data_IF_804912308375
#
_entry.id   IF_804912308375
#
_cell.length_a   1.000
_cell.length_b   1.000
_cell.length_c   1.000
_cell.angle_alpha   90.00
_cell.angle_beta   90.00
_cell.angle_gamma   90.00
#
_symmetry.space_group_name_H-M   'P 1'
#
loop_
_entity.id
_entity.type
_entity.pdbx_description
1 polymer ?
#
# COMPACT_ATOMS: atom_id res chain seq x y z
N UNK A 1 35.50 -9.98 -7.29
CA UNK A 1 34.89 -11.01 -8.41
C UNK A 1 33.51 -11.11 -8.17
N UNK A 2 32.97 -10.34 -7.08
CA UNK A 2 31.82 -10.24 -6.77
C UNK A 2 30.82 -9.16 -7.78
N UNK A 3 31.68 -7.96 -8.37
CA UNK A 3 31.93 -7.03 -8.94
C UNK A 3 31.53 -7.61 -11.01
N UNK A 4 32.29 -8.18 -11.12
CA UNK A 4 32.32 -8.92 -12.19
C UNK A 4 30.89 -9.39 -12.54
N UNK A 5 30.02 -10.28 -11.79
CA UNK A 5 28.99 -11.07 -11.63
C UNK A 5 28.08 -9.97 -11.82
N UNK A 6 27.97 -9.09 -10.82
CA UNK A 6 26.95 -7.85 -11.09
C UNK A 6 26.98 -6.73 -12.03
N UNK A 7 28.48 -6.40 -12.81
CA UNK A 7 28.17 -5.54 -14.28
C UNK A 7 27.46 -6.97 -15.00
N UNK A 8 27.80 -8.14 -15.31
CA UNK A 8 27.68 -8.62 -16.26
C UNK A 8 25.54 -9.35 -15.90
N UNK A 9 25.33 -9.06 -14.89
CA UNK A 9 23.52 -9.32 -14.57
C UNK A 9 23.35 -7.98 -15.30
N UNK A 10 23.71 -7.10 -14.42
CA UNK A 10 23.05 -5.35 -15.33
C UNK A 10 23.14 -5.55 -16.48
N UNK A 11 24.51 -5.91 -17.65
CA UNK A 11 23.79 -5.73 -18.83
C UNK A 11 23.24 -6.43 -19.30
N UNK A 12 23.21 -8.26 -18.89
CA UNK A 12 21.83 -8.77 -19.67
C UNK A 12 20.76 -8.56 -18.73
N UNK A 13 20.33 -7.93 -17.78
CA UNK A 13 19.03 -7.18 -17.48
C UNK A 13 19.07 -6.06 -18.80
N UNK A 14 19.25 -5.19 -19.22
CA UNK A 14 18.76 -4.48 -19.85
C UNK A 14 18.81 -4.38 -21.30
N UNK A 15 19.67 -5.77 -21.80
CA UNK A 15 19.24 -6.07 -22.79
C UNK A 15 18.30 -7.36 -23.53
N UNK A 16 17.60 -7.52 -21.93
CA UNK A 16 16.10 -8.55 -22.11
C UNK A 16 15.04 -7.91 -22.15
N UNK A 17 14.40 -7.71 -22.88
CA UNK A 17 13.28 -6.60 -23.36
C UNK A 17 11.90 -7.11 -22.58
N UNK A 18 12.31 -8.45 -21.95
CA UNK A 18 11.28 -9.01 -20.90
C UNK A 18 11.49 -8.35 -19.26
N UNK A 19 12.83 -8.06 -19.26
CA UNK A 19 12.87 -7.36 -17.91
C UNK A 19 13.13 -5.85 -17.35
N UNK A 20 13.09 -5.36 -19.02
CA UNK A 20 12.97 -3.73 -19.03
C UNK A 20 11.62 -3.67 -19.10
N UNK A 21 10.25 -4.13 -19.75
CA UNK A 21 8.91 -4.61 -19.77
C UNK A 21 8.68 -4.79 -18.05
N UNK A 22 9.33 -5.52 -17.22
CA UNK A 22 8.71 -6.10 -15.78
C UNK A 22 8.88 -4.51 -15.35
N UNK A 23 10.46 -4.12 -15.63
CA UNK A 23 10.89 -2.57 -14.20
C UNK A 23 10.17 -1.64 -15.15
N UNK A 24 9.47 -1.35 -15.90
CA UNK A 24 8.79 -0.36 -16.50
C UNK A 24 7.19 -0.86 -15.78
N UNK A 25 6.59 -1.72 -15.91
CA UNK A 25 5.50 -2.22 -14.70
C UNK A 25 5.63 -1.96 -13.21
N UNK A 26 6.37 -2.34 -13.30
CA UNK A 26 7.11 -1.50 -11.54
C UNK A 26 6.90 -0.67 -11.05
N UNK A 27 7.29 0.51 -12.17
CA UNK A 27 7.32 2.18 -12.54
C UNK A 27 5.89 2.64 -12.30
N UNK A 28 5.15 1.86 -13.10
CA UNK A 28 4.17 2.36 -13.43
C UNK A 28 2.45 2.08 -12.28
N UNK A 29 2.71 0.84 -11.90
CA UNK A 29 2.17 0.09 -10.79
C UNK A 29 2.46 0.74 -10.31
N UNK A 30 3.70 0.94 -9.25
CA UNK A 30 3.91 2.09 -7.98
C UNK A 30 3.61 3.17 -7.74
N UNK A 31 3.75 3.80 -8.70
CA UNK A 31 3.38 5.35 -9.30
C UNK A 31 1.64 5.34 -9.22
N UNK A 32 0.96 4.50 -9.64
CA UNK A 32 -0.62 4.36 -10.11
C UNK A 32 -1.02 3.83 -8.53
N UNK A 33 -0.39 3.54 -7.70
CA UNK A 33 -0.74 2.98 -6.52
C UNK A 33 -0.54 4.38 -5.65
N UNK A 34 0.12 4.95 -5.48
CA UNK A 34 -0.15 6.30 -4.97
C UNK A 34 -0.56 7.31 -5.30
N UNK A 35 -0.63 7.31 -6.77
CA UNK A 35 -1.68 8.54 -7.52
C UNK A 35 -3.28 7.80 -6.45
N UNK A 36 -3.48 6.65 -6.64
CA UNK A 36 -4.74 6.01 -6.43
C UNK A 36 -5.41 6.04 -4.75
N UNK A 37 -4.11 6.15 -4.08
CA UNK A 37 -4.12 6.41 -2.28
C UNK A 37 -4.22 7.84 -2.20
N UNK A 38 -3.55 9.30 -3.09
CA UNK A 38 -3.81 10.24 -2.98
C UNK A 38 -5.20 10.98 -2.84
N UNK A 39 -5.51 10.28 -4.33
CA UNK A 39 -6.88 10.66 -4.85
C UNK A 39 -8.20 10.62 -3.72
N UNK A 40 -7.94 9.14 -3.25
CA UNK A 40 -8.70 8.67 -2.16
C UNK A 40 -8.53 10.04 -1.00
N UNK A 41 -7.50 9.80 -0.56
CA UNK A 41 -7.46 10.96 0.54
C UNK A 41 -7.94 12.01 0.68
N UNK A 42 -7.88 12.78 -0.47
CA UNK A 42 -8.38 13.97 -0.80
C UNK A 42 -9.88 14.10 -0.88
N UNK A 43 -10.39 12.88 -1.59
CA UNK A 43 -11.71 12.80 -1.76
C UNK A 43 -12.41 12.53 -0.03
N UNK A 44 -11.68 11.82 0.81
CA UNK A 44 -12.08 11.71 2.21
C UNK A 44 -11.85 12.58 2.98
N UNK A 45 -10.99 13.53 3.09
CA UNK A 45 -11.01 14.60 3.40
C UNK A 45 -12.04 15.90 3.06
N UNK A 46 -12.51 16.35 1.47
CA UNK A 46 -13.65 16.56 1.36
C UNK A 46 -14.87 16.54 2.13
N UNK A 47 -14.65 14.92 2.06
CA UNK A 47 -16.02 14.98 2.61
C UNK A 47 -15.95 14.76 3.90
N UNK A 48 -14.98 15.14 4.86
CA UNK A 48 -15.06 14.96 6.22
C UNK A 48 -14.93 17.14 6.13
N UNK A 49 -14.86 17.24 5.70
CA UNK A 49 -14.78 19.57 5.61
C UNK A 49 -16.15 19.47 5.40
N UNK A 50 -16.99 18.56 4.60
CA UNK A 50 -17.89 18.91 4.10
C UNK A 50 -18.93 19.11 4.82
N UNK A 51 -18.84 17.38 5.85
CA UNK A 51 -19.37 17.20 7.07
C UNK A 51 -19.42 18.04 8.50
N UNK A 52 -18.30 18.37 8.48
CA UNK A 52 -17.58 19.47 9.50
C UNK A 52 -18.61 21.03 9.23
N UNK A 53 -18.78 21.26 8.01
CA UNK A 53 -19.27 22.58 7.85
C UNK A 53 -21.08 22.41 7.74
N UNK A 54 -21.50 21.18 7.74
CA UNK A 54 -23.17 21.11 7.59
C UNK A 54 -23.24 21.56 9.13
N UNK A 55 -22.38 20.45 9.99
CA UNK A 55 -22.35 20.46 11.23
C UNK A 55 -22.17 21.83 12.13
N UNK A 56 -21.32 22.61 12.36
CA UNK A 56 -21.33 24.13 12.43
C UNK A 56 -22.69 24.85 11.70
N UNK A 57 -23.02 24.92 10.95
CA UNK A 57 -24.48 25.84 10.20
C UNK A 57 -24.82 25.39 11.25
N UNK A 58 -25.63 23.81 11.11
CA UNK A 58 -26.80 23.28 12.07
C UNK A 58 -26.62 23.79 13.64
N UNK A 59 -25.22 24.23 14.09
CA UNK A 59 -25.10 24.52 15.19
C UNK A 59 -25.41 25.94 15.70
N UNK A 60 -25.00 26.61 14.17
CA UNK A 60 -25.17 28.37 14.25
C UNK A 60 -26.61 28.15 14.18
N UNK A 61 -27.73 27.35 13.64
CA UNK A 61 -29.10 27.42 13.23
C UNK A 61 -29.55 27.69 15.02
N UNK A 62 -29.17 26.58 15.33
CA UNK A 62 -29.75 26.12 17.04
C UNK A 62 -29.78 26.85 17.57
N UNK A 63 -28.18 27.69 18.03
CA UNK A 63 -28.22 29.21 18.22
C UNK A 63 -29.18 30.23 18.40
N UNK A 64 -29.24 30.62 17.10
CA UNK A 64 -29.99 31.28 16.38
C UNK A 64 -31.10 31.13 17.08
N UNK A 65 -31.93 30.12 17.10
CA UNK A 65 -33.37 29.40 17.18
C UNK A 65 -33.23 29.53 18.78
N UNK A 66 -32.41 29.03 19.64
CA UNK A 66 -32.21 29.77 21.29
C UNK A 66 -32.67 30.95 21.45
N UNK A 67 -31.71 32.05 20.94
CA UNK A 67 -31.59 33.47 21.02
C UNK A 67 -33.01 33.66 20.92
N UNK A 68 -33.64 33.41 19.60
CA UNK A 68 -35.11 33.89 19.58
C UNK A 68 -36.14 33.81 20.32
N UNK A 69 -35.76 32.78 21.49
CA UNK A 69 -37.05 31.85 21.94
C UNK A 69 -36.54 32.77 23.62
N UNK A 70 -35.63 32.53 23.67
CA UNK A 70 -35.06 33.65 24.80
C UNK A 70 -35.43 34.94 25.10
N UNK A 71 -35.26 35.57 23.89
CA UNK A 71 -35.78 36.90 23.83
C UNK A 71 -37.47 37.04 23.50
N UNK A 72 -37.81 35.73 23.61
CA UNK A 72 -39.46 35.89 23.32
C UNK A 72 -40.30 36.10 21.62
N UNK A 73 -39.28 36.35 20.66
CA UNK A 73 -39.63 36.40 19.53
C UNK A 73 -40.39 35.67 18.77
N UNK A 74 -40.11 34.21 19.41
CA UNK A 74 -40.50 33.31 18.91
C UNK A 74 -41.14 32.19 19.89
N UNK A 75 -42.68 31.78 19.99
CA UNK A 75 -43.53 30.92 20.82
C UNK A 75 -42.97 29.78 19.83
N UNK A 76 -41.74 29.04 20.20
CA UNK A 76 -41.20 27.91 19.61
C UNK A 76 -42.01 26.48 20.45
N UNK A 77 -41.89 25.52 19.93
CA UNK A 77 -42.08 24.04 20.67
C UNK A 77 -41.17 23.86 21.81
N UNK A 78 -41.63 23.40 22.87
CA UNK A 78 -40.66 22.64 23.68
C UNK A 78 -39.84 21.84 23.44
N UNK A 79 -39.67 21.53 22.02
CA UNK A 79 -39.04 20.34 21.74
C UNK A 79 -37.66 21.18 20.73
N UNK A 80 -37.28 22.40 20.80
CA UNK A 80 -36.51 22.51 20.16
C UNK A 80 -34.45 22.61 21.00
N UNK A 81 -34.63 22.28 21.97
CA UNK A 81 -33.26 21.79 22.54
C UNK A 81 -33.58 20.88 23.31
N UNK A 82 -34.17 19.95 23.39
CA UNK A 82 -33.83 18.57 23.87
C UNK A 82 -32.42 17.93 24.09
N UNK A 83 -31.87 17.66 25.11
CA UNK A 83 -29.98 16.96 25.44
C UNK A 83 -30.25 15.62 24.36
N UNK A 84 -31.33 15.00 24.81
CA UNK A 84 -31.96 13.80 23.69
C UNK A 84 -31.64 13.40 22.28
N UNK A 85 -31.88 14.98 21.48
CA UNK A 85 -32.09 15.28 20.23
C UNK A 85 -30.93 15.87 20.03
N UNK A 86 -29.89 16.01 20.77
CA UNK A 86 -28.72 16.49 20.43
C UNK A 86 -27.78 15.17 19.78
N UNK A 87 -27.36 15.35 18.58
CA UNK A 87 -26.64 14.15 17.58
C UNK A 87 -25.01 14.94 17.86
N UNK A 88 -24.16 13.95 18.19
CA UNK A 88 -22.81 14.09 18.49
C UNK A 88 -21.92 13.70 17.35
N UNK A 89 -21.08 14.29 16.33
CA UNK A 89 -20.56 13.56 15.69
C UNK A 89 -19.51 13.24 15.84
N UNK A 90 -19.12 11.77 15.46
CA UNK A 90 -17.84 11.49 15.47
C UNK A 90 -17.28 11.29 14.07
N UNK A 91 -15.79 11.62 14.27
CA UNK A 91 -15.30 11.96 13.10
C UNK A 91 -14.07 10.89 12.94
N UNK A 92 -13.53 10.18 11.95
CA UNK A 92 -12.27 9.84 12.06
C UNK A 92 -11.78 10.17 11.22
N UNK A 93 -10.33 10.88 11.59
CA UNK A 93 -9.21 11.39 10.93
C UNK A 93 -7.91 10.42 10.58
N UNK A 94 -8.15 10.73 9.32
CA UNK A 94 -6.98 9.40 8.28
C UNK A 94 -5.41 10.21 8.83
N UNK A 95 -4.58 9.13 9.59
CA UNK A 95 -3.01 10.24 9.55
C UNK A 95 -2.27 10.41 8.05
N UNK A 96 -1.14 10.97 8.19
CA UNK A 96 -0.74 11.60 7.13
C UNK A 96 -0.02 10.79 6.17
N UNK A 97 -0.26 9.84 6.28
CA UNK A 97 0.04 8.85 5.36
C UNK A 97 -0.45 7.24 5.50
N UNK A 98 -2.07 7.90 5.52
CA UNK A 98 -3.22 7.29 4.22
C UNK A 98 -3.25 6.82 3.24
N UNK A 99 -2.64 7.84 2.51
CA UNK A 99 -2.66 7.66 0.92
C UNK A 99 -1.85 6.39 0.54
N UNK A 100 -0.49 6.07 1.81
CA UNK A 100 0.43 4.52 1.20
C UNK A 100 -0.52 3.59 1.29
N UNK A 101 -1.23 3.75 3.00
CA UNK A 101 -1.84 2.57 3.47
C UNK A 101 -3.30 2.51 3.96
N UNK A 102 -4.46 2.52 2.77
CA UNK A 102 -5.69 2.65 2.60
C UNK A 102 -6.46 1.76 4.00
N UNK A 103 -6.06 0.34 3.47
CA UNK A 103 -6.72 -0.71 4.36
C UNK A 103 -7.92 -0.62 4.70
N UNK A 104 -8.20 -0.79 6.00
CA UNK A 104 -9.71 -1.17 6.01
C UNK A 104 -10.39 0.35 6.45
N UNK A 105 -9.70 1.44 6.57
CA UNK A 105 -10.33 2.87 6.38
C UNK A 105 -11.61 2.85 5.29
N UNK A 106 -11.37 2.13 4.17
CA UNK A 106 -12.65 2.29 3.20
C UNK A 106 -13.69 1.78 3.53
N UNK A 107 -13.57 0.58 4.55
CA UNK A 107 -14.48 0.17 5.04
C UNK A 107 -15.64 0.39 6.12
N UNK A 108 -14.71 0.91 7.05
CA UNK A 108 -15.36 1.47 7.85
C UNK A 108 -15.85 3.12 7.61
N UNK A 109 -17.11 3.50 8.43
CA UNK A 109 -17.50 4.47 8.45
C UNK A 109 -16.36 6.20 8.57
N UNK A 110 -16.72 6.89 7.61
CA UNK A 110 -15.43 7.76 7.92
C UNK A 110 -16.21 8.99 9.29
N UNK A 111 -17.35 9.31 9.66
CA UNK A 111 -18.38 9.93 9.79
C UNK A 111 -19.51 9.16 10.33
N UNK A 112 -19.69 9.04 11.49
CA UNK A 112 -20.83 8.67 12.43
C UNK A 112 -21.71 9.77 13.56
N UNK A 113 -22.80 9.86 13.33
CA UNK A 113 -23.70 10.44 14.18
C UNK A 113 -24.36 9.52 15.31
N UNK A 114 -23.45 9.65 16.75
CA UNK A 114 -24.13 9.26 18.16
C UNK A 114 -25.15 10.35 18.55
N UNK A 115 -26.73 9.16 18.43
CA UNK A 115 -28.04 10.07 19.02
C UNK A 115 -28.03 9.27 20.44
N UNK A 116 -28.51 9.51 21.28
CA UNK A 116 -28.74 9.69 22.72
C UNK A 116 -30.10 9.38 22.49
N UNK A 117 -30.74 9.27 21.99
CA UNK A 117 -32.23 9.25 21.52
C UNK A 117 -32.63 7.33 20.89
N UNK A 118 -31.61 7.23 20.33
CA UNK A 118 -31.39 5.61 20.08
C UNK A 118 -31.01 4.37 20.07
N UNK A 119 -30.19 4.98 21.61
CA UNK A 119 -29.29 3.45 22.44
C UNK A 119 -28.46 3.20 21.22
N UNK A 120 -27.90 4.54 20.71
CA UNK A 120 -25.90 3.80 20.33
C UNK A 120 -26.02 4.73 18.86
N UNK A 121 -25.43 4.09 18.30
CA UNK A 121 -25.15 4.37 16.82
C UNK A 121 -25.96 4.66 15.89
N UNK A 122 -26.76 5.57 15.67
CA UNK A 122 -27.42 5.57 13.83
C UNK A 122 -26.49 5.35 12.77
N UNK A 123 -25.72 4.48 12.80
CA UNK A 123 -25.45 4.65 11.36
C UNK A 123 -26.02 5.08 10.27
N UNK A 124 -26.25 6.35 10.21
CA UNK A 124 -27.13 6.93 9.19
C UNK A 124 -25.96 7.84 8.29
N UNK A 125 -26.04 6.68 7.05
CA UNK A 125 -25.70 7.36 5.91
C UNK A 125 -24.05 6.98 5.54
N UNK A 126 -23.54 6.15 5.62
CA UNK A 126 -22.65 6.00 5.14
C UNK A 126 -21.97 4.89 4.57
N UNK A 127 -22.82 3.70 4.51
CA UNK A 127 -23.09 2.87 3.87
C UNK A 127 -23.39 3.25 2.15
N UNK A 128 -22.43 3.92 1.49
CA UNK A 128 -22.80 4.08 -0.19
C UNK A 128 -22.31 2.33 0.02
N UNK A 129 -23.21 1.87 -0.41
CA UNK A 129 -22.79 0.40 -1.31
C UNK A 129 -21.49 0.68 -2.19
N UNK A 130 -20.18 0.73 -1.64
CA UNK A 130 -19.22 0.60 -3.09
C UNK A 130 -19.00 -0.48 -3.45
N UNK A 131 -18.46 -0.43 -4.88
CA UNK A 131 -18.24 -1.31 -5.75
C UNK A 131 -17.90 -2.90 -5.25
N UNK A 132 -18.47 -4.49 -5.35
CA UNK A 132 -18.42 -5.60 -4.49
C UNK A 132 -17.07 -5.80 -4.82
N UNK A 133 -16.71 -5.08 -5.73
CA UNK A 133 -15.31 -5.46 -6.16
C UNK A 133 -13.96 -4.63 -5.18
N UNK A 134 -14.53 -3.80 -5.04
CA UNK A 134 -13.26 -3.01 -3.83
C UNK A 134 -13.93 -3.44 -2.90
N UNK A 135 -15.13 -4.30 -1.95
CA UNK A 135 -15.14 -4.94 -1.13
C UNK A 135 -14.25 -5.77 -0.71
N UNK A 136 -13.92 -6.39 -2.00
CA UNK A 136 -13.42 -7.76 -2.39
C UNK A 136 -11.57 -8.06 -2.38
N UNK A 137 -11.16 -6.77 -2.88
CA UNK A 137 -9.56 -6.94 -3.29
C UNK A 137 -9.31 -5.23 -2.70
N UNK A 138 -10.14 -4.51 -2.14
CA UNK A 138 -9.60 -3.26 -1.39
C UNK A 138 -9.58 -2.27 -2.70
N UNK A 139 -8.91 -1.36 -2.41
CA UNK A 139 -7.84 -0.06 -3.28
C UNK A 139 -6.85 -0.34 -3.51
N UNK A 140 -6.70 -0.39 -4.53
CA UNK A 140 -4.87 -0.90 -5.10
C UNK A 140 -3.68 0.57 -4.89
N UNK A 141 -4.09 0.40 -2.77
CA UNK A 141 -2.90 1.66 -2.60
C UNK A 141 -1.17 0.62 -2.86
N UNK A 142 -0.71 2.12 -2.29
CA UNK A 142 0.76 1.38 -2.31
C UNK A 142 1.40 0.11 -1.28
N UNK A 143 0.68 -0.31 -0.46
CA UNK A 143 0.84 -1.46 0.41
C UNK A 143 0.31 -2.64 0.17
N UNK A 144 -0.70 -2.49 -0.89
CA UNK A 144 -1.33 -3.55 -1.79
C UNK A 144 -0.20 -3.95 -2.99
N UNK A 145 -0.09 -2.85 -3.35
CA UNK A 145 1.21 -3.11 -4.43
C UNK A 145 2.54 -3.80 -3.74
N UNK A 146 2.67 -3.59 -2.70
CA UNK A 146 4.54 -4.34 -1.91
C UNK A 146 3.52 -5.38 -1.18
N UNK A 147 2.51 -5.87 -0.78
CA UNK A 147 2.51 -7.07 -0.20
C UNK A 147 1.84 -8.19 -1.54
N UNK A 148 1.24 -7.87 -2.06
CA UNK A 148 0.92 -8.85 -3.01
C UNK A 148 1.21 -8.72 -4.49
N UNK A 149 1.77 -7.66 -5.32
CA UNK A 149 2.25 -7.37 -6.40
C UNK A 149 4.20 -7.91 -6.40
N UNK A 150 4.58 -7.23 -5.75
CA UNK A 150 5.91 -7.28 -5.41
C UNK A 150 6.65 -8.60 -5.09
N UNK A 151 6.08 -9.70 -4.03
CA UNK A 151 6.17 -10.95 -4.12
C UNK A 151 5.91 -11.59 -5.40
N UNK A 152 5.31 -11.42 -6.58
CA UNK A 152 5.03 -12.10 -7.64
C UNK A 152 6.39 -11.42 -8.37
N UNK A 153 6.59 -10.54 -8.40
CA UNK A 153 7.35 -9.64 -9.23
C UNK A 153 8.86 -10.13 -8.72
N UNK A 154 9.09 -10.58 -7.28
CA UNK A 154 10.63 -11.02 -6.84
C UNK A 154 10.45 -12.41 -7.10
N UNK A 155 9.69 -13.65 -7.42
CA UNK A 155 9.29 -14.44 -8.05
C UNK A 155 9.66 -15.00 -9.44
N UNK A 156 9.17 -13.63 -10.58
CA UNK A 156 9.19 -13.49 -11.55
C UNK A 156 10.46 -13.13 -12.36
N UNK A 157 11.36 -12.43 -11.57
CA UNK A 157 12.59 -11.99 -11.66
C UNK A 157 13.57 -13.13 -11.79
N UNK A 158 12.92 -13.83 -10.57
CA UNK A 158 14.48 -15.04 -10.16
C UNK A 158 14.20 -16.29 -9.98
N UNK A 159 13.20 -17.09 -10.55
CA UNK A 159 13.03 -18.48 -10.81
C UNK A 159 13.99 -18.80 -11.99
N UNK A 160 14.11 -18.37 -12.80
CA UNK A 160 15.07 -18.59 -13.95
C UNK A 160 16.40 -18.46 -13.73
N UNK A 161 16.92 -17.64 -12.50
CA UNK A 161 18.38 -17.37 -12.81
C UNK A 161 19.24 -18.78 -12.55
N UNK A 162 19.01 -20.00 -12.85
CA UNK A 162 20.04 -21.22 -13.01
C UNK A 162 19.41 -22.11 -14.51
N UNK A 163 18.17 -21.57 -14.50
CA UNK A 163 17.27 -22.72 -15.68
C UNK A 163 17.99 -22.10 -16.91
N UNK A 164 17.69 -21.50 -17.40
CA UNK A 164 18.10 -20.68 -18.62
C UNK A 164 20.15 -20.86 -18.59
N UNK A 165 20.67 -20.71 -17.64
CA UNK A 165 21.82 -20.79 -17.98
C UNK A 165 22.65 -22.59 -18.06
N UNK A 166 21.83 -23.37 -17.30
CA UNK A 166 21.61 -25.01 -17.35
C UNK A 166 21.53 -25.43 -18.58
N UNK A 167 20.37 -25.12 -19.19
CA UNK A 167 19.61 -25.24 -20.17
C UNK A 167 20.11 -24.97 -21.21
N UNK A 168 21.27 -23.77 -21.36
CA UNK A 168 22.52 -23.88 -22.34
C UNK A 168 23.99 -24.15 -22.28
N UNK A 169 23.78 -24.87 -21.18
CA UNK A 169 25.35 -25.67 -20.75
C UNK A 169 26.02 -24.90 -20.20
N UNK A 170 25.90 -23.20 -20.00
CA UNK A 170 26.80 -22.70 -19.54
C UNK A 170 27.35 -23.00 -18.32
N UNK A 171 26.67 -23.95 -17.56
CA UNK A 171 26.87 -23.90 -15.97
C UNK A 171 28.19 -24.61 -15.44
N UNK A 172 28.59 -25.66 -16.52
CA UNK A 172 29.75 -26.35 -16.71
C UNK A 172 30.55 -25.32 -16.71
N UNK A 173 31.25 -24.73 -17.83
CA UNK A 173 31.82 -23.53 -17.80
C UNK A 173 32.34 -22.88 -16.43
N UNK A 174 30.63 -22.16 -16.20
CA UNK A 174 30.81 -21.16 -14.73
C UNK A 174 31.58 -21.95 -13.31
N UNK A 175 31.07 -23.68 -13.10
CA UNK A 175 31.86 -24.22 -12.23
C UNK A 175 33.12 -24.54 -12.29
N UNK A 176 33.55 -24.54 -13.38
CA UNK A 176 35.42 -24.69 -13.97
C UNK A 176 35.87 -23.98 -13.00
N UNK A 177 35.58 -22.88 -12.48
CA UNK A 177 36.09 -21.68 -11.33
C UNK A 177 35.55 -21.92 -10.11
N UNK A 178 36.76 -21.61 -9.17
CA UNK A 178 36.28 -21.94 -7.77
C UNK A 178 35.77 -21.44 -6.78
N UNK A 179 34.10 -21.19 -7.58
CA UNK A 179 32.95 -20.69 -6.76
C UNK A 179 32.11 -21.40 -6.84
N UNK A 180 31.12 -21.42 -5.61
CA UNK A 180 29.44 -22.34 -5.56
C UNK A 180 28.74 -21.75 -6.63
N UNK A 181 27.97 -22.67 -6.09
CA UNK A 181 26.83 -22.35 -6.92
C UNK A 181 25.89 -21.37 -6.76
N UNK A 182 25.64 -21.72 -5.05
CA UNK A 182 24.55 -21.13 -4.28
C UNK A 182 25.39 -19.54 -4.32
N UNK A 183 26.91 -19.02 -4.65
CA UNK A 183 27.49 -17.89 -4.02
C UNK A 183 27.00 -16.90 -5.66
N UNK A 184 27.17 -18.12 -6.72
CA UNK A 184 26.12 -17.20 -8.02
C UNK A 184 25.15 -17.14 -7.73
N UNK A 185 24.03 -17.61 -7.68
CA UNK A 185 22.60 -17.46 -7.29
C UNK A 185 22.58 -16.32 -6.55
N UNK A 186 23.36 -16.31 -5.32
CA UNK A 186 22.80 -15.14 -4.43
C UNK A 186 23.11 -13.75 -4.79
N UNK A 187 24.34 -13.88 -5.80
CA UNK A 187 24.89 -12.38 -6.17
C UNK A 187 24.04 -12.05 -7.14
N UNK A 188 23.34 -13.08 -8.32
CA UNK A 188 22.55 -12.82 -9.04
C UNK A 188 21.17 -12.36 -8.76
N UNK A 189 20.64 -12.97 -7.99
CA UNK A 189 19.74 -13.12 -7.29
C UNK A 189 19.53 -11.18 -6.70
N UNK A 190 20.77 -11.25 -5.67
CA UNK A 190 21.04 -9.65 -5.41
C UNK A 190 21.05 -8.65 -6.49
N UNK A 191 21.64 -8.94 -7.44
CA UNK A 191 21.39 -7.75 -8.38
C UNK A 191 19.90 -7.35 -8.94
N UNK A 192 19.67 -8.49 -9.09
CA UNK A 192 17.70 -7.99 -9.47
C UNK A 192 16.96 -7.58 -8.52
N UNK A 193 16.88 -8.36 -7.52
CA UNK A 193 16.43 -7.84 -6.13
C UNK A 193 16.51 -6.27 -5.73
N UNK A 194 18.22 -6.13 -5.91
CA UNK A 194 18.45 -4.64 -5.51
C UNK A 194 18.04 -3.84 -6.42
N UNK A 195 17.82 -3.82 -7.54
CA UNK A 195 17.47 -2.84 -8.51
C UNK A 195 15.80 -2.56 -8.30
N UNK A 196 14.92 -3.32 -8.17
CA UNK A 196 13.70 -3.76 -7.95
C UNK A 196 13.56 -2.59 -6.50
N UNK A 197 13.81 -3.15 -5.54
CA UNK A 197 14.69 -2.51 -4.17
C UNK A 197 14.62 -1.30 -3.95
N UNK A 198 15.43 -0.62 -5.10
CA UNK A 198 15.74 0.98 -5.64
C UNK A 198 14.36 1.57 -5.69
N UNK A 199 13.80 0.88 -6.67
CA UNK A 199 12.71 1.59 -7.51
C UNK A 199 11.50 1.48 -6.37
N UNK A 200 11.38 0.67 -5.79
CA UNK A 200 10.52 0.58 -4.75
C UNK A 200 10.86 1.75 -3.50
N UNK A 201 12.25 2.12 -3.25
CA UNK A 201 12.59 3.02 -2.30
C UNK A 201 12.69 4.09 -2.52
N UNK A 202 12.71 4.40 -3.58
CA UNK A 202 12.62 5.47 -4.40
C UNK A 202 11.01 5.90 -4.79
N UNK A 203 9.88 5.30 -5.13
CA UNK A 203 8.55 5.54 -4.90
C UNK A 203 7.82 6.08 -3.84
N UNK A 204 8.49 4.98 -2.78
CA UNK A 204 8.20 5.56 -0.96
C UNK A 204 8.77 6.36 -0.92
N UNK A 205 9.54 6.74 -1.00
CA UNK A 205 10.61 8.55 -0.70
C UNK A 205 9.48 9.59 -1.23
N UNK A 206 9.19 9.34 -2.74
CA UNK A 206 8.20 10.34 -3.07
C UNK A 206 6.99 10.38 -2.30
N UNK A 207 6.20 9.60 -2.26
CA UNK A 207 5.03 9.15 -0.88
C UNK A 207 4.98 9.73 0.22
N UNK A 208 6.40 9.32 0.58
CA UNK A 208 6.70 10.32 1.79
C UNK A 208 6.65 11.45 1.86
N UNK A 209 7.86 12.33 0.96
CA UNK A 209 8.02 13.42 0.83
C UNK A 209 5.99 14.64 0.57
N UNK A 210 5.01 13.78 -0.29
CA UNK A 210 4.30 14.25 -0.53
C UNK A 210 3.19 14.13 0.86
N UNK A 211 3.96 13.92 1.92
CA UNK A 211 2.96 13.40 3.01
C UNK A 211 3.17 14.58 4.29
N UNK A 212 3.65 15.78 3.68
CA UNK A 212 4.52 16.75 4.46
C UNK A 212 4.68 17.08 5.86
N UNK A 213 5.54 16.63 6.45
CA UNK A 213 5.75 16.98 7.97
C UNK A 213 5.56 15.66 8.96
N UNK A 214 6.41 14.54 8.37
CA UNK A 214 6.24 13.37 8.83
C UNK A 214 7.56 12.92 9.95
N UNK A 215 6.81 12.64 11.28
CA UNK A 215 8.24 12.10 12.01
C UNK A 215 8.88 11.47 11.51
N UNK A 216 10.42 11.76 12.08
CA UNK A 216 11.57 10.78 11.42
C UNK A 216 11.42 9.46 11.65
N UNK A 217 10.88 9.06 12.78
CA UNK A 217 10.23 7.89 13.18
C UNK A 217 9.40 7.13 12.28
N UNK A 218 8.41 7.60 11.75
CA UNK A 218 7.52 7.01 11.02
C UNK A 218 8.03 6.77 9.71
N UNK A 219 9.04 7.86 8.95
CA UNK A 219 9.86 7.19 7.91
C UNK A 219 10.85 5.89 8.54
N UNK A 220 11.39 6.01 9.31
CA UNK A 220 12.58 4.70 9.49
C UNK A 220 11.65 3.72 9.29
N UNK A 221 10.32 4.06 9.88
CA UNK A 221 9.77 2.60 10.20
C UNK A 221 9.05 2.07 9.01
N UNK A 222 8.59 2.90 8.24
CA UNK A 222 8.72 2.42 6.66
C UNK A 222 9.45 2.07 5.69
N UNK A 223 10.95 2.30 5.98
CA UNK A 223 11.59 2.15 5.37
C UNK A 223 12.13 0.85 5.46
N UNK A 224 12.12 0.37 6.90
CA UNK A 224 12.23 -0.93 7.92
C UNK A 224 11.31 -1.62 7.58
N UNK A 225 10.07 -1.36 7.59
CA UNK A 225 9.15 -2.76 7.60
C UNK A 225 9.64 -3.20 5.67
N UNK A 226 9.14 -2.19 4.75
CA UNK A 226 9.44 -2.52 3.74
C UNK A 226 11.24 -3.61 2.51
N UNK A 227 12.01 -2.88 3.80
CA UNK A 227 13.24 -3.72 3.52
C UNK A 227 13.27 -5.13 4.44
N UNK A 228 12.89 -5.30 5.35
CA UNK A 228 12.56 -5.97 5.89
C UNK A 228 11.16 -7.61 5.08
N UNK A 229 10.43 -6.95 4.79
CA UNK A 229 9.71 -7.79 3.92
C UNK A 229 10.26 -8.20 2.34
N UNK A 230 11.03 -7.27 1.79
CA UNK A 230 12.03 -7.91 0.48
C UNK A 230 13.12 -8.46 1.12
N UNK A 231 13.37 -8.30 1.78
CA UNK A 231 14.61 -9.41 2.67
C UNK A 231 14.13 -10.46 2.86
N UNK A 232 12.88 -10.72 4.03
CA UNK A 232 12.31 -12.42 3.72
C UNK A 232 12.08 -12.92 2.45
N UNK A 233 11.39 -12.09 1.74
CA UNK A 233 10.95 -13.07 0.06
C UNK A 233 12.17 -13.07 -0.32
N UNK A 234 12.98 -12.36 -0.48
CA UNK A 234 14.55 -12.67 -0.82
C UNK A 234 15.23 -14.29 -0.22
N UNK A 235 15.54 -14.35 1.03
CA UNK A 235 15.66 -14.84 1.38
C UNK A 235 14.92 -16.77 1.43
N UNK A 236 13.34 -16.45 1.35
CA UNK A 236 12.38 -17.94 0.40
C UNK A 236 12.50 -18.26 -0.61
N UNK A 237 12.64 -17.21 -1.67
CA UNK A 237 13.16 -17.37 -2.85
C UNK A 237 14.49 -18.47 -3.25
N UNK A 238 15.62 -17.50 -2.34
CA UNK A 238 16.89 -17.93 -2.32
C UNK A 238 16.71 -19.44 -2.22
N UNK A 239 16.23 -19.66 -0.92
CA UNK A 239 15.91 -20.85 -0.36
C UNK A 239 15.67 -22.07 -1.81
N UNK A 240 14.45 -21.74 -2.21
CA UNK A 240 13.35 -22.59 -3.06
C UNK A 240 14.29 -22.72 -4.61
N UNK A 241 14.90 -21.43 -4.99
CA UNK A 241 15.96 -21.60 -5.85
C UNK A 241 17.00 -22.31 -5.82
N UNK A 242 17.91 -22.25 -5.21
CA UNK A 242 18.86 -23.11 -4.37
C UNK A 242 18.84 -24.62 -4.40
N UNK A 243 17.65 -24.74 -3.77
CA UNK A 243 17.50 -26.33 -4.01
C UNK A 243 16.88 -27.00 -4.77
N UNK A 244 16.10 -26.22 -5.94
CA UNK A 244 15.29 -26.80 -7.18
C UNK A 244 16.94 -26.84 -8.30
N UNK A 245 16.88 -28.14 -9.03
CA UNK A 245 17.67 -28.17 -10.18
C UNK A 245 16.83 -28.26 -11.46
N UNK A 246 15.67 -27.97 -11.01
CA UNK A 246 14.82 -28.01 -12.08
C UNK A 246 13.85 -26.49 -12.11
N UNK A 247 14.15 -25.85 -13.17
CA UNK A 247 13.37 -24.65 -13.14
C UNK A 247 11.85 -24.48 -13.03
N UNK A 248 11.33 -24.89 -13.73
CA UNK A 248 9.92 -25.33 -13.41
C UNK A 248 9.08 -26.07 -12.60
N UNK A 249 9.76 -26.53 -11.86
CA UNK A 249 9.75 -27.26 -10.56
C UNK A 249 9.68 -26.04 -9.63
N UNK A 250 10.44 -25.52 -9.92
CA UNK A 250 10.95 -24.65 -8.57
C UNK A 250 9.52 -23.23 -8.68
N UNK A 251 9.42 -22.74 -9.71
CA UNK A 251 8.02 -21.76 -10.06
C UNK A 251 7.19 -22.22 -9.31
N UNK A 252 6.57 -23.64 -10.02
CA UNK A 252 5.35 -24.25 -9.11
C UNK A 252 5.24 -23.84 -7.49
N UNK A 253 6.56 -24.38 -6.94
CA UNK A 253 6.76 -24.16 -5.30
C UNK A 253 6.76 -22.94 -5.14
N UNK A 254 6.89 -21.82 -5.54
CA UNK A 254 7.43 -20.88 -5.39
C UNK A 254 5.76 -20.09 -5.24
N UNK A 255 4.91 -20.42 -6.48
CA UNK A 255 3.86 -19.64 -6.26
C UNK A 255 2.26 -20.13 -5.50
N UNK A 256 2.81 -21.43 -4.96
CA UNK A 256 2.27 -22.04 -4.51
C UNK A 256 2.58 -21.59 -2.46
N UNK A 257 3.41 -21.10 -2.44
CA UNK A 257 3.75 -20.52 -0.89
C UNK A 257 3.10 -18.99 -1.07
N UNK A 258 3.13 -18.13 -1.91
CA UNK A 258 2.25 -16.87 -1.89
C UNK A 258 1.20 -16.89 -1.74
#
# INVERSE_FOLDING_TARGET
>A
MNKVILSYEFLRMRRSMATISLFMFVILASSYSIWSGMAWQKSHQDSLSEFVEQIDKKGSEWRSDLEDIESGKSQSSPYVARPMDINFPAIHVTGPTSHLAIGMTEILPARLMISPRRNGLSMIEAYEFDNPMTLLFGRMDFVFFVTVIVPLLLIALNFDVIASDRARGLNRMLLSNPITESRIIANRMAARTGLLFVIILTVLSIGLYISNNLPFDTVIAWIFLITAYIVFWYGLIFSVVSKNKKGFSGLSNLVSLW
#
